data_IF_340664885251
#
_entry.id   IF_340664885251
#
_cell.length_a   1.000
_cell.length_b   1.000
_cell.length_c   1.000
_cell.angle_alpha   90.00
_cell.angle_beta   90.00
_cell.angle_gamma   90.00
#
_symmetry.space_group_name_H-M   'P 1'
#
loop_
_entity.id
_entity.type
_entity.pdbx_description
1 polymer ?
#
# COMPACT_ATOMS: atom_id res chain seq x y z
N UNK A 1 11.68 4.80 13.61
CA UNK A 1 10.97 4.93 12.55
C UNK A 1 9.25 4.92 12.69
N UNK A 2 8.75 6.21 12.05
CA UNK A 2 7.33 5.94 11.64
C UNK A 2 7.44 4.59 10.92
N UNK A 3 6.22 3.16 11.64
CA UNK A 3 6.52 2.51 10.91
C UNK A 3 5.44 2.05 9.56
N UNK A 4 5.68 1.17 8.43
CA UNK A 4 4.69 1.27 6.88
C UNK A 4 3.31 1.82 7.18
N UNK A 5 2.11 1.33 8.21
CA UNK A 5 1.09 1.76 8.81
C UNK A 5 1.26 3.27 8.89
N UNK A 6 2.24 4.04 9.96
CA UNK A 6 2.14 5.08 10.37
C UNK A 6 1.90 6.32 8.94
N UNK A 7 3.51 5.79 8.37
CA UNK A 7 3.23 6.74 6.83
C UNK A 7 1.99 6.56 5.99
N UNK A 8 1.39 5.32 5.79
CA UNK A 8 0.28 5.14 5.34
C UNK A 8 -1.22 6.04 5.79
N UNK A 9 -1.37 5.86 7.14
CA UNK A 9 -1.90 7.13 7.56
C UNK A 9 -2.22 8.38 7.74
N UNK A 10 -1.01 9.07 7.77
CA UNK A 10 -0.42 10.46 7.42
C UNK A 10 -0.65 10.23 6.07
N UNK A 11 -0.01 9.76 4.87
CA UNK A 11 -0.87 10.58 3.44
C UNK A 11 -2.31 9.92 3.37
N UNK A 12 -2.98 9.20 4.06
CA UNK A 12 -4.20 9.20 3.63
C UNK A 12 -5.48 10.00 4.10
N UNK A 13 -4.57 11.14 5.55
CA UNK A 13 -5.19 12.40 5.98
C UNK A 13 -4.91 13.13 5.13
N UNK A 14 -3.64 13.42 4.19
CA UNK A 14 -3.39 14.41 3.71
C UNK A 14 -4.36 14.02 2.24
N UNK A 15 -5.19 13.08 2.25
CA UNK A 15 -6.50 13.02 0.76
C UNK A 15 -7.45 12.54 1.32
N UNK A 16 -7.84 13.42 3.21
CA UNK A 16 -9.26 12.92 3.49
C UNK A 16 -10.15 13.69 2.69
N UNK A 17 -11.28 13.26 2.37
CA UNK A 17 -12.30 14.10 1.60
C UNK A 17 -12.01 14.23 -0.11
N UNK A 18 -10.68 13.11 -0.69
CA UNK A 18 -10.72 13.12 -2.23
C UNK A 18 -11.01 11.93 -2.59
N UNK A 19 -12.08 11.93 -2.84
CA UNK A 19 -12.50 10.65 -3.73
C UNK A 19 -11.91 9.71 -4.29
N UNK A 20 -11.07 10.29 -5.56
CA UNK A 20 -9.90 9.76 -6.02
C UNK A 20 -8.63 9.36 -5.11
N UNK A 21 -8.16 10.32 -4.22
CA UNK A 21 -7.58 9.89 -3.26
C UNK A 21 -7.84 8.76 -2.49
N UNK A 22 -9.30 8.40 -2.06
CA UNK A 22 -9.61 7.26 -0.88
C UNK A 22 -9.19 5.86 -1.80
N UNK A 23 -10.28 5.83 -3.71
CA UNK A 23 -10.39 5.45 -4.55
C UNK A 23 -9.07 3.98 -4.57
N UNK A 24 -7.81 5.17 -4.50
CA UNK A 24 -6.50 4.81 -4.55
C UNK A 24 -5.80 4.27 -3.85
N UNK A 25 -6.23 4.51 -2.58
CA UNK A 25 -5.97 4.08 -1.11
C UNK A 25 -6.60 2.75 -0.82
N UNK A 26 -7.47 2.26 -1.09
CA UNK A 26 -8.30 0.89 -1.72
C UNK A 26 -7.48 0.31 -1.87
N UNK A 27 -7.34 0.25 -3.74
CA UNK A 27 -7.07 -0.31 -4.84
C UNK A 27 -5.31 -0.37 -4.31
N UNK A 28 -4.59 0.43 -2.91
CA UNK A 28 -3.30 -0.05 -2.87
C UNK A 28 -3.33 -1.22 -2.01
N UNK A 29 -4.56 -1.24 -1.20
CA UNK A 29 -4.77 -2.22 0.22
C UNK A 29 -4.89 -3.22 -0.05
N UNK A 30 -5.91 -3.44 -1.06
CA UNK A 30 -6.47 -4.57 -2.18
C UNK A 30 -4.86 -5.44 -2.74
N UNK A 31 -4.16 -4.63 -3.42
CA UNK A 31 -2.92 -5.18 -3.80
C UNK A 31 -2.08 -5.69 -2.55
N UNK A 32 -2.10 -5.32 -1.74
CA UNK A 32 -1.28 -5.34 -0.71
C UNK A 32 -1.79 -6.61 0.01
N UNK A 33 -2.84 -7.19 0.07
CA UNK A 33 -3.55 -8.47 0.86
C UNK A 33 -3.29 -9.34 -0.68
N UNK A 34 -3.78 -8.95 -1.77
CA UNK A 34 -3.39 -10.17 -2.23
C UNK A 34 -2.45 -10.82 -2.89
N UNK A 35 -1.40 -10.14 -2.57
CA UNK A 35 0.50 -10.20 -2.55
C UNK A 35 0.70 -10.84 -1.05
N UNK A 36 0.24 -10.75 -0.28
CA UNK A 36 0.04 -11.24 1.16
C UNK A 36 -0.52 -12.51 1.79
N UNK A 37 -1.45 -12.53 1.32
CA UNK A 37 -2.86 -13.77 1.24
C UNK A 37 -3.41 -14.43 0.20
N UNK A 38 -2.49 -14.98 -0.49
CA UNK A 38 -2.73 -15.06 -1.63
C UNK A 38 -3.34 -16.64 -1.53
N UNK A 39 -5.06 -16.04 -2.31
CA UNK A 39 -6.19 -17.12 -2.02
C UNK A 39 -5.72 -18.41 -2.73
N UNK A 40 -4.77 -18.70 -3.77
CA UNK A 40 -4.61 -20.07 -4.42
C UNK A 40 -2.88 -19.96 -4.22
N UNK A 41 -1.86 -20.86 -2.96
CA UNK A 41 -1.30 -22.21 -3.09
C UNK A 41 0.04 -21.74 -3.75
N UNK A 42 0.32 -19.76 -3.57
CA UNK A 42 1.83 -19.73 -4.04
C UNK A 42 2.62 -19.40 -5.42
N UNK A 43 2.33 -19.62 -6.57
CA UNK A 43 2.55 -19.13 -7.79
C UNK A 43 2.10 -18.00 -7.86
N UNK A 44 1.27 -17.10 -7.50
CA UNK A 44 0.94 -15.94 -8.01
C UNK A 44 1.31 -14.54 -7.71
N UNK A 45 3.02 -14.96 -6.83
CA UNK A 45 3.15 -13.96 -6.13
C UNK A 45 3.98 -12.75 -7.08
N UNK A 46 4.97 -13.52 -7.61
CA UNK A 46 5.10 -12.11 -8.93
C UNK A 46 4.51 -11.28 -9.61
N UNK A 47 3.44 -12.19 -10.25
CA UNK A 47 2.31 -11.14 -10.76
C UNK A 47 1.59 -10.16 -9.89
N UNK A 48 1.35 -10.62 -8.42
CA UNK A 48 0.81 -9.81 -7.80
C UNK A 48 2.20 -8.67 -6.96
N UNK A 49 3.19 -9.22 -6.66
CA UNK A 49 4.03 -7.91 -6.57
C UNK A 49 3.97 -7.33 -8.07
N UNK A 50 3.96 -7.57 -8.97
CA UNK A 50 3.93 -6.56 -10.19
C UNK A 50 3.00 -5.36 -10.00
N UNK A 51 1.68 -6.36 -9.65
CA UNK A 51 -0.02 -5.11 -9.87
C UNK A 51 0.43 -4.70 -8.31
N UNK A 52 0.97 -4.84 -7.64
CA UNK A 52 1.21 -4.10 -5.82
C UNK A 52 2.64 -2.81 -6.54
N UNK A 53 3.28 -2.89 -7.36
CA UNK A 53 4.29 -2.16 -7.81
C UNK A 53 3.50 -0.83 -8.80
N UNK A 54 2.74 -1.51 -9.74
CA UNK A 54 2.09 -0.72 -10.49
C UNK A 54 1.24 -0.18 -9.45
N UNK A 55 0.18 -0.51 -9.06
CA UNK A 55 -0.44 0.70 -7.86
C UNK A 55 0.17 1.50 -7.12
N UNK A 56 1.06 1.25 -6.31
CA UNK A 56 2.20 2.10 -5.45
C UNK A 56 2.39 3.32 -6.31
N UNK A 57 3.02 2.76 -7.90
CA UNK A 57 3.56 4.33 -8.04
C UNK A 57 2.57 5.07 -8.76
N UNK A 58 0.94 4.70 -9.26
CA UNK A 58 0.04 5.27 -9.46
C UNK A 58 -0.26 6.32 -8.33
N UNK A 59 -0.10 5.47 -7.19
CA UNK A 59 -0.54 6.22 -5.94
C UNK A 59 0.31 7.27 -5.30
N UNK A 60 1.65 7.25 -5.27
CA UNK A 60 2.94 7.91 -5.34
C UNK A 60 2.72 9.09 -6.42
N UNK A 61 2.39 8.95 -7.30
CA UNK A 61 2.44 10.05 -8.23
C UNK A 61 1.34 10.72 -8.24
N UNK A 62 -0.07 10.22 -7.98
CA UNK A 62 -1.15 11.17 -7.26
C UNK A 62 -0.74 12.02 -5.93
N UNK A 63 -0.04 11.34 -5.34
CA UNK A 63 0.24 12.10 -3.66
C UNK A 63 1.24 13.47 -4.02
N UNK A 64 2.27 12.93 -4.87
CA UNK A 64 3.24 13.73 -5.34
C UNK A 64 2.40 15.43 -6.13
N UNK A 65 1.34 14.85 -6.91
CA UNK A 65 0.73 15.47 -7.76
C UNK A 65 -0.44 16.79 -6.14
N UNK A 66 -0.28 16.10 -5.25
CA UNK A 66 -1.45 16.88 -4.27
C UNK A 66 -0.10 17.56 -3.31
N UNK A 67 1.18 17.46 -3.70
CA UNK A 67 2.04 17.62 -2.96
C UNK A 67 2.59 17.01 -1.77
N UNK A 68 2.31 16.25 -2.01
CA UNK A 68 2.68 15.47 -0.72
C UNK A 68 4.69 14.39 -1.90
N UNK A 69 5.26 14.31 -0.87
CA UNK A 69 6.06 13.09 -1.29
C UNK A 69 6.24 11.55 -1.76
N UNK A 70 4.49 11.19 -1.56
CA UNK A 70 4.62 9.86 -1.63
C UNK A 70 4.31 9.26 -0.41
N UNK A 71 4.31 7.92 -0.88
CA UNK A 71 4.06 6.77 0.08
C UNK A 71 5.12 6.26 0.46
N UNK A 72 5.66 5.69 -0.67
CA UNK A 72 7.07 4.24 -0.56
C UNK A 72 7.15 4.15 -1.95
N UNK A 73 9.38 3.79 -2.08
CA UNK A 73 9.71 4.18 -2.86
C UNK A 73 10.46 2.84 -2.73
N UNK A 74 10.72 1.80 -3.54
CA UNK A 74 11.86 0.32 -2.74
C UNK A 74 11.94 -0.19 -4.23
N UNK A 75 12.86 -1.48 -4.13
CA UNK A 75 13.41 -2.45 -5.01
C UNK A 75 12.09 -3.97 -4.80
N UNK A 76 11.40 -3.80 -5.91
CA UNK A 76 10.44 -5.30 -5.88
C UNK A 76 10.59 -6.42 -3.95
N UNK A 77 11.95 -6.59 -3.69
CA UNK A 77 12.18 -6.65 -2.74
C UNK A 77 11.57 -6.23 -1.03
N UNK A 78 11.93 -4.99 -1.26
CA UNK A 78 11.82 -3.94 -0.29
C UNK A 78 10.30 -3.90 -0.31
N UNK A 79 9.43 -3.63 -1.86
CA UNK A 79 8.22 -3.18 -1.83
C UNK A 79 7.43 -4.49 -1.07
N UNK A 80 7.71 -5.43 -1.10
CA UNK A 80 7.29 -7.02 -0.56
C UNK A 80 6.99 -7.19 0.69
N UNK A 81 8.18 -6.75 1.63
CA UNK A 81 8.20 -6.68 2.74
C UNK A 81 7.66 -5.19 3.78
N UNK A 82 7.28 -4.12 2.70
CA UNK A 82 6.86 -3.04 2.68
C UNK A 82 5.53 -3.23 2.87
N UNK A 83 5.05 -4.32 2.19
CA UNK A 83 3.47 -4.87 2.02
C UNK A 83 3.20 -5.73 3.33
N UNK A 84 4.05 -6.69 3.36
CA UNK A 84 3.69 -7.66 4.43
C UNK A 84 4.07 -6.49 5.89
N UNK A 85 4.59 -5.86 6.31
CA UNK A 85 4.53 -4.74 7.36
C UNK A 85 3.51 -4.29 7.51
N UNK A 86 2.71 -3.37 6.39
CA UNK A 86 1.68 -3.07 6.58
C UNK A 86 0.52 -3.74 6.75
N UNK A 87 0.21 -4.61 5.52
CA UNK A 87 -0.97 -5.94 5.98
C UNK A 87 -0.99 -5.97 7.64
N UNK A 88 0.11 -6.44 8.53
CA UNK A 88 0.21 -6.97 9.53
C UNK A 88 0.16 -6.17 10.94
N UNK A 89 0.58 -4.83 10.21
CA UNK A 89 0.22 -3.53 11.34
C UNK A 89 -1.27 -3.45 11.21
N UNK A 90 -1.81 -2.83 10.01
CA UNK A 90 -3.50 -3.20 9.80
C UNK A 90 -4.23 -4.32 10.86
N UNK A 91 -3.84 -5.62 10.18
CA UNK A 91 -4.33 -6.45 11.33
C UNK A 91 -4.07 -6.43 12.78
N UNK A 92 -2.85 -6.22 13.17
CA UNK A 92 -2.78 -5.96 14.61
C UNK A 92 -3.64 -4.63 15.38
N UNK A 93 -4.07 -3.81 14.57
CA UNK A 93 -4.55 -2.35 14.87
C UNK A 93 -5.82 -2.66 14.72
N UNK A 94 -6.68 -4.04 14.57
CA UNK A 94 -8.43 -3.98 14.61
C UNK A 94 -8.59 -3.77 15.79
N UNK A 95 -9.87 -2.89 16.30
CA UNK A 95 -10.23 -2.99 17.18
C UNK A 95 -10.82 -4.47 17.80
N UNK A 96 -10.95 -4.90 18.47
CA UNK A 96 -11.86 -6.32 19.40
C UNK A 96 -13.57 -5.94 19.03
#
# INVERSE_FOLDING_TARGET
>A
MKGAHGRFCEVSQLLAGDARGGQLADDLLNACFDHVLPEDGGEGSMKTLAHLMAVLDRFNAYVQREGGEGLFVGTPEEVAVWAEDLTRQIWENRPN
#
